data_IF_825700081903
#
_entry.id   IF_825700081903
#
_cell.length_a   1.000
_cell.length_b   1.000
_cell.length_c   1.000
_cell.angle_alpha   90.00
_cell.angle_beta   90.00
_cell.angle_gamma   90.00
#
_symmetry.space_group_name_H-M   'P 1'
#
loop_
_entity.id
_entity.type
_entity.pdbx_description
1 polymer ?
#
# COMPACT_ATOMS: atom_id res chain seq x y z
N UNK A 1 24.48 -1.99 -9.62
CA UNK A 1 23.28 -2.46 -10.64
C UNK A 1 22.34 -3.39 -9.54
N UNK A 2 21.47 -2.39 -8.94
CA UNK A 2 20.57 -2.69 -7.82
C UNK A 2 19.15 -2.67 -8.23
N UNK A 3 19.10 -1.79 -8.63
CA UNK A 3 17.31 -1.15 -9.52
C UNK A 3 16.68 -2.23 -10.22
N UNK A 4 17.32 -3.01 -10.92
CA UNK A 4 16.31 -3.75 -12.03
C UNK A 4 15.12 -4.71 -11.47
N UNK A 5 16.24 -5.69 -10.28
CA UNK A 5 15.43 -6.32 -9.53
C UNK A 5 14.50 -6.07 -8.48
N UNK A 6 15.06 -4.68 -8.20
CA UNK A 6 14.08 -4.19 -7.17
C UNK A 6 13.07 -3.58 -7.44
N UNK A 7 13.00 -3.03 -9.27
CA UNK A 7 11.31 -2.71 -9.57
C UNK A 7 10.93 -4.14 -10.07
N UNK A 8 11.59 -5.12 -10.72
CA UNK A 8 10.45 -7.00 -10.68
C UNK A 8 10.01 -6.52 -10.08
N UNK A 9 10.37 -6.71 -8.66
CA UNK A 9 10.17 -7.01 -6.72
C UNK A 9 8.32 -6.34 -6.61
N UNK A 10 8.83 -5.00 -6.70
CA UNK A 10 7.91 -3.80 -6.69
C UNK A 10 6.70 -4.14 -7.48
N UNK A 11 6.68 -4.47 -8.86
CA UNK A 11 5.46 -4.47 -9.55
C UNK A 11 4.85 -5.73 -9.68
N UNK A 12 5.44 -6.80 -8.92
CA UNK A 12 5.41 -8.38 -8.60
C UNK A 12 4.27 -7.78 -7.73
N UNK A 13 4.71 -7.45 -6.36
CA UNK A 13 4.16 -6.82 -5.08
C UNK A 13 2.87 -6.07 -5.86
N UNK A 14 2.87 -4.69 -6.51
CA UNK A 14 2.05 -4.51 -6.60
C UNK A 14 0.60 -4.99 -7.78
N UNK A 15 1.06 -6.31 -8.73
CA UNK A 15 0.32 -7.12 -9.41
C UNK A 15 -0.31 -7.84 -8.27
N UNK A 16 0.30 -8.32 -7.30
CA UNK A 16 -0.94 -9.10 -5.77
C UNK A 16 -1.43 -8.41 -5.06
N UNK A 17 -1.43 -7.25 -4.64
CA UNK A 17 -1.81 -6.07 -4.08
C UNK A 17 -3.34 -5.37 -4.79
N UNK A 18 -2.95 -5.62 -5.87
CA UNK A 18 -3.99 -4.81 -7.26
C UNK A 18 -5.12 -6.55 -6.92
N UNK A 19 -4.78 -7.52 -7.20
CA UNK A 19 -5.80 -8.66 -7.51
C UNK A 19 -6.02 -8.96 -6.28
N UNK A 20 -5.18 -8.77 -5.28
CA UNK A 20 -5.90 -9.34 -3.85
C UNK A 20 -6.56 -8.66 -2.49
N UNK A 21 -5.81 -7.48 -2.92
CA UNK A 21 -6.14 -6.02 -1.79
C UNK A 21 -7.23 -5.23 -2.19
N UNK A 22 -8.08 -6.17 -3.48
CA UNK A 22 -9.51 -5.13 -3.61
C UNK A 22 -8.87 -3.78 -4.53
N UNK A 23 -8.23 -3.91 -5.01
CA UNK A 23 -7.34 -2.35 -5.84
C UNK A 23 -6.70 -1.98 -5.01
N UNK A 24 -5.47 -1.04 -5.12
CA UNK A 24 -4.81 -0.12 -4.98
C UNK A 24 -5.31 0.83 -4.60
N UNK A 25 -4.84 1.73 -3.48
CA UNK A 25 -5.84 2.68 -3.48
C UNK A 25 -4.64 4.37 -3.48
N UNK A 26 -3.31 3.73 -2.95
CA UNK A 26 -2.40 4.56 -2.64
C UNK A 26 -1.03 4.08 -2.83
N UNK A 27 0.00 4.99 -3.28
CA UNK A 27 1.78 3.96 -3.80
C UNK A 27 2.21 5.21 -3.10
N UNK A 28 3.16 5.01 -2.20
CA UNK A 28 4.57 5.62 -2.01
C UNK A 28 5.49 5.13 -2.84
N UNK A 29 6.53 5.49 -3.28
CA UNK A 29 8.25 5.63 -3.66
C UNK A 29 9.16 6.15 -3.38
N UNK A 30 9.52 5.52 -2.04
CA UNK A 30 10.79 6.40 -1.43
C UNK A 30 12.10 5.56 -1.69
N UNK A 31 13.23 6.22 -1.54
CA UNK A 31 14.62 5.20 -1.51
C UNK A 31 15.01 4.54 -0.66
N UNK A 32 14.38 4.76 0.85
CA UNK A 32 14.53 4.16 1.76
C UNK A 32 13.16 2.84 1.82
N UNK A 33 12.27 3.31 1.76
CA UNK A 33 11.03 2.56 1.28
C UNK A 33 9.85 2.68 0.32
N UNK A 34 8.90 1.53 1.00
CA UNK A 34 7.78 1.38 -0.34
C UNK A 34 6.96 1.51 0.24
N UNK A 35 5.63 1.95 0.34
CA UNK A 35 4.56 2.04 0.74
C UNK A 35 3.50 2.06 -0.38
N UNK A 36 2.55 0.35 0.30
CA UNK A 36 1.12 0.23 -0.57
C UNK A 36 -0.07 0.54 0.06
N UNK A 37 -1.17 1.29 -0.01
CA UNK A 37 -2.03 0.85 0.78
C UNK A 37 -3.55 0.06 -0.15
N UNK A 38 -3.64 -0.84 -0.11
CA UNK A 38 -4.76 -1.90 0.02
C UNK A 38 -6.33 -1.91 0.51
N UNK A 39 -7.62 -1.51 -0.27
CA UNK A 39 -8.80 -1.51 0.35
C UNK A 39 -9.23 -2.29 1.45
N UNK A 40 -8.72 -3.05 1.40
CA UNK A 40 -8.78 -4.28 2.42
C UNK A 40 -7.49 -5.23 2.79
N UNK A 41 -7.23 -5.45 3.85
CA UNK A 41 -6.41 -6.45 4.18
C UNK A 41 -6.40 -8.16 3.66
N UNK A 42 -5.58 -8.71 3.08
CA UNK A 42 -5.47 -9.67 2.66
C UNK A 42 -4.37 -10.82 3.05
N UNK A 43 -4.72 -11.55 3.64
CA UNK A 43 -3.67 -12.50 4.04
C UNK A 43 -2.59 -13.21 3.21
N UNK A 44 -2.95 -13.31 2.14
CA UNK A 44 -2.30 -13.82 1.15
C UNK A 44 -0.81 -12.84 0.47
N UNK A 45 -1.56 -11.56 0.47
CA UNK A 45 -0.47 -10.16 1.04
C UNK A 45 0.64 -10.33 1.89
N UNK A 46 -0.09 -10.46 3.23
CA UNK A 46 1.34 -10.43 3.80
C UNK A 46 1.71 -11.53 4.01
N UNK A 47 1.22 -12.68 3.78
CA UNK A 47 2.33 -14.44 3.47
C UNK A 47 3.18 -13.93 1.99
N UNK A 48 2.89 -13.22 0.73
CA UNK A 48 3.86 -13.00 0.30
C UNK A 48 4.57 -11.89 0.05
N UNK A 49 4.40 -11.02 1.29
CA UNK A 49 6.08 -9.83 1.73
C UNK A 49 6.45 -10.51 2.78
N UNK A 50 6.21 -11.48 3.75
CA UNK A 50 7.08 -12.54 4.64
C UNK A 50 7.89 -13.39 3.52
N UNK A 51 7.29 -14.21 2.70
CA UNK A 51 7.91 -14.61 2.17
C UNK A 51 9.69 -14.31 0.94
N UNK A 52 8.86 -12.88 0.16
CA UNK A 52 9.69 -12.36 -0.51
C UNK A 52 10.38 -11.26 -0.04
N UNK A 53 9.92 -10.07 0.68
CA UNK A 53 10.17 -8.75 1.33
C UNK A 53 11.26 -8.98 2.96
N UNK A 54 10.54 -9.33 3.37
CA UNK A 54 11.67 -9.97 4.89
C UNK A 54 11.31 -8.87 5.78
N UNK A 55 11.27 -7.77 5.16
CA UNK A 55 11.10 -6.34 6.24
C UNK A 55 9.96 -5.74 5.31
N UNK A 56 9.24 -5.85 6.26
CA UNK A 56 7.75 -5.00 5.92
C UNK A 56 6.68 -4.92 7.11
N UNK A 57 6.16 -3.54 7.44
CA UNK A 57 4.92 -3.40 8.27
C UNK A 57 3.72 -2.94 7.88
N UNK A 58 2.64 -4.02 8.25
CA UNK A 58 1.14 -3.24 7.79
C UNK A 58 0.44 -2.44 8.81
N UNK A 59 -0.35 -1.31 8.58
CA UNK A 59 -0.77 -0.83 9.49
C UNK A 59 -2.07 -0.77 8.90
N UNK A 60 -3.14 -0.62 9.66
CA UNK A 60 -4.66 0.06 9.25
C UNK A 60 -4.69 1.54 9.32
N UNK A 61 -4.90 2.27 8.43
CA UNK A 61 -4.97 4.09 8.11
C UNK A 61 -6.12 4.36 8.06
N UNK A 62 -6.28 5.80 8.51
CA UNK A 62 -7.24 6.28 7.82
C UNK A 62 -7.37 7.04 7.01
N UNK A 63 -7.46 7.74 5.73
CA UNK A 63 -6.91 8.53 4.90
C UNK A 63 -8.32 9.57 5.31
N UNK A 64 -8.12 10.49 5.71
CA UNK A 64 -8.99 11.62 5.79
C UNK A 64 -8.52 12.17 4.20
N UNK A 65 -9.27 11.63 3.09
CA UNK A 65 -9.65 12.60 1.97
C UNK A 65 -9.53 14.05 1.90
N UNK A 66 -8.50 14.58 1.88
CA UNK A 66 -8.46 16.21 1.74
C UNK A 66 -9.70 16.51 0.85
N UNK A 67 -10.72 17.20 1.35
CA UNK A 67 -12.11 17.28 0.11
C UNK A 67 -11.45 18.89 -0.37
N UNK A 68 -11.01 18.55 -1.82
CA UNK A 68 -10.91 19.26 -2.88
C UNK A 68 -12.07 20.22 -3.32
N UNK A 69 -12.27 21.58 -2.47
CA UNK A 69 -13.30 22.08 -3.08
C UNK A 69 -14.86 22.37 -1.60
N UNK A 70 -14.76 23.68 -0.85
CA UNK A 70 -15.82 24.21 -1.15
C UNK A 70 -16.88 23.55 -0.56
N UNK A 71 -18.16 24.14 0.02
CA UNK A 71 -19.52 24.20 0.47
C UNK A 71 -20.47 22.71 0.74
N UNK A 72 -20.57 22.80 2.02
CA UNK A 72 -21.68 21.76 2.07
C UNK A 72 -21.32 20.62 3.15
N UNK A 73 -20.96 20.56 4.24
CA UNK A 73 -20.95 19.34 5.43
C UNK A 73 -21.83 17.89 4.29
N UNK A 74 -20.86 17.09 3.88
CA UNK A 74 -20.86 15.73 3.50
C UNK A 74 -19.80 14.98 4.60
N UNK A 75 -21.10 13.64 5.51
CA UNK A 75 -20.31 13.24 5.57
C UNK A 75 -19.03 12.76 5.50
N UNK A 76 -17.47 13.00 6.47
CA UNK A 76 -16.29 12.16 6.01
C UNK A 76 -16.27 11.02 6.14
N UNK A 77 -16.70 10.16 5.45
CA UNK A 77 -16.36 8.84 4.93
C UNK A 77 -15.11 8.48 5.08
N UNK A 78 -14.39 8.13 6.00
CA UNK A 78 -13.19 7.89 6.66
C UNK A 78 -13.54 6.28 5.71
N UNK A 79 -13.12 6.36 4.63
CA UNK A 79 -12.29 4.73 3.96
C UNK A 79 -11.42 4.64 4.99
N UNK A 80 -11.43 3.36 5.83
CA UNK A 80 -10.61 2.36 6.38
C UNK A 80 -9.56 1.70 5.33
N UNK A 81 -8.58 1.90 4.79
CA UNK A 81 -8.01 0.90 4.13
C UNK A 81 -6.61 0.46 5.09
N UNK A 82 -5.36 -0.52 4.34
CA UNK A 82 -4.38 -1.32 5.04
C UNK A 82 -3.27 -0.73 4.35
N UNK A 83 -2.77 -0.12 4.96
CA UNK A 83 -1.28 0.49 4.50
C UNK A 83 -0.04 -0.90 4.87
N UNK A 84 1.30 -1.48 3.74
CA UNK A 84 1.95 -2.11 3.67
C UNK A 84 2.87 -1.31 3.33
N UNK A 85 3.90 -1.21 4.31
CA UNK A 85 5.39 -0.07 4.27
C UNK A 85 6.22 -1.60 4.24
N UNK A 86 7.17 -0.91 3.04
CA UNK A 86 8.33 -2.15 2.51
C UNK A 86 9.22 -1.36 3.41
N UNK A 87 10.05 -1.40 3.79
CA UNK A 87 11.59 -1.22 4.24
C UNK A 87 12.70 -2.27 3.54
N UNK A 88 13.93 -0.92 3.11
CA UNK A 88 15.00 -1.62 1.98
C UNK A 88 16.22 -1.20 2.83
N UNK A 89 16.37 -2.36 4.07
CA UNK A 89 17.92 -2.15 4.19
C UNK A 89 18.84 -2.50 3.74
#
# INVERSE_FOLDING_TARGET
MVAKEYYDILLKITDVMEEKGGGIIYIRNEPDCYTIGTRYYDEEIAKYLDDNVGNWSGEESTLKKKSKKRSKKQDKIEELYYLWKLTFE
#
